data_IF_533777855352
#
_entry.id   IF_533777855352
#
_cell.length_a   1.000
_cell.length_b   1.000
_cell.length_c   1.000
_cell.angle_alpha   90.00
_cell.angle_beta   90.00
_cell.angle_gamma   90.00
#
_symmetry.space_group_name_H-M   'P 1'
#
loop_
_entity.id
_entity.type
_entity.pdbx_description
1 polymer ?
#
# COMPACT_ATOMS: atom_id res chain seq x y z
N UNK A 1 24.74 -12.99 59.46
CA UNK A 1 25.09 -12.44 57.57
C UNK A 1 23.88 -12.35 57.09
N UNK A 2 22.95 -11.72 57.33
CA UNK A 2 21.79 -12.08 56.23
C UNK A 2 21.54 -10.40 54.97
N UNK A 3 21.85 -11.35 53.98
CA UNK A 3 21.81 -10.41 52.74
C UNK A 3 20.00 -10.08 52.78
N UNK A 4 19.81 -8.71 52.67
CA UNK A 4 18.25 -8.57 52.22
C UNK A 4 18.49 -7.68 50.81
N UNK A 5 17.87 -8.59 49.62
CA UNK A 5 17.86 -7.92 48.42
C UNK A 5 16.64 -7.27 48.35
N UNK A 6 16.66 -6.37 47.86
CA UNK A 6 15.93 -4.70 47.25
C UNK A 6 15.92 -5.48 46.32
N UNK A 7 14.37 -5.37 45.93
CA UNK A 7 13.87 -5.80 44.35
C UNK A 7 13.19 -4.63 43.80
N UNK A 8 13.89 -3.41 43.37
CA UNK A 8 13.35 -1.91 42.74
C UNK A 8 12.09 -3.14 41.41
N UNK A 9 10.70 -2.77 41.82
CA UNK A 9 9.85 -2.39 41.16
C UNK A 9 10.12 -1.64 39.79
N UNK A 10 10.71 -1.37 39.15
CA UNK A 10 10.15 -0.55 37.64
C UNK A 10 8.39 -0.35 37.59
N UNK A 11 7.81 0.40 37.62
CA UNK A 11 6.34 0.94 36.93
C UNK A 11 6.96 1.51 35.59
N UNK A 12 6.70 0.92 34.71
CA UNK A 12 6.23 0.80 33.32
C UNK A 12 5.49 1.81 33.55
N UNK A 13 5.41 3.00 33.00
CA UNK A 13 4.02 4.20 32.97
C UNK A 13 3.82 4.08 31.05
N UNK A 14 2.73 3.57 31.60
CA UNK A 14 1.93 3.28 29.72
C UNK A 14 1.86 4.78 29.11
N UNK A 15 2.77 5.59 27.92
CA UNK A 15 2.26 6.26 27.37
C UNK A 15 0.48 6.49 27.90
N UNK A 16 0.24 7.58 28.53
CA UNK A 16 -0.82 7.98 27.97
C UNK A 16 -1.07 8.67 27.04
N UNK A 17 -2.11 7.89 25.87
CA UNK A 17 -2.52 8.95 24.67
C UNK A 17 -3.49 9.76 24.91
N UNK A 18 -3.23 11.15 24.39
CA UNK A 18 -4.18 12.13 24.78
C UNK A 18 -5.19 11.98 24.10
N UNK A 19 -6.75 12.47 24.39
CA UNK A 19 -7.61 11.90 23.92
C UNK A 19 -7.43 12.52 22.93
N UNK A 20 -7.74 11.75 21.87
CA UNK A 20 -8.34 12.29 20.10
C UNK A 20 -8.89 13.54 19.85
N UNK A 21 -8.63 14.33 19.48
CA UNK A 21 -9.19 15.58 19.18
C UNK A 21 -10.41 15.07 17.89
N UNK A 22 -11.43 15.85 18.62
CA UNK A 22 -12.82 15.92 17.58
C UNK A 22 -12.67 16.96 16.89
N UNK A 23 -13.03 16.74 15.36
CA UNK A 23 -13.01 17.69 14.68
C UNK A 23 -14.45 17.51 13.95
N UNK A 24 -14.88 19.03 13.92
CA UNK A 24 -16.39 19.15 13.24
C UNK A 24 -16.07 19.89 11.68
N UNK A 25 -16.24 19.09 10.74
CA UNK A 25 -16.11 19.71 9.51
C UNK A 25 -17.83 20.58 8.69
N UNK A 26 -17.58 21.95 8.30
CA UNK A 26 -18.66 21.97 7.63
C UNK A 26 -18.10 21.43 6.56
N UNK A 27 -19.45 20.90 5.36
CA UNK A 27 -19.31 20.84 3.81
C UNK A 27 -20.53 22.19 3.30
N UNK A 28 -19.81 22.72 2.58
CA UNK A 28 -20.77 23.47 1.67
C UNK A 28 -21.95 22.63 1.15
N UNK A 29 -21.60 21.51 -0.01
CA UNK A 29 -22.01 20.52 -0.52
C UNK A 29 -21.00 19.30 -0.21
N UNK A 30 -21.92 18.07 0.24
CA UNK A 30 -21.37 17.00 0.27
C UNK A 30 -22.50 15.57 -0.82
N UNK A 31 -21.32 15.47 -1.47
CA UNK A 31 -21.70 14.20 -2.46
C UNK A 31 -21.84 13.05 -1.75
N UNK A 32 -23.26 12.26 -2.12
CA UNK A 32 -23.19 10.26 -2.10
C UNK A 32 -22.76 9.74 -3.00
N UNK A 33 -21.29 9.35 -3.47
CA UNK A 33 -21.29 8.50 -4.74
C UNK A 33 -21.86 7.39 -5.07
N UNK A 34 -22.56 6.97 -4.03
CA UNK A 34 -23.73 5.88 -4.07
C UNK A 34 -24.95 6.10 -4.72
N UNK A 35 -25.49 7.12 -4.38
CA UNK A 35 -26.60 7.51 -4.87
C UNK A 35 -26.60 8.88 -6.35
N UNK A 36 -24.91 9.95 -5.95
CA UNK A 36 -25.40 10.98 -6.78
C UNK A 36 -25.86 12.31 -5.98
N UNK A 37 -26.57 11.66 -4.80
CA UNK A 37 -27.12 12.79 -3.90
C UNK A 37 -26.40 14.10 -3.56
N UNK A 38 -26.82 15.31 -3.74
CA UNK A 38 -26.05 16.73 -3.14
C UNK A 38 -26.66 16.52 -2.09
N UNK A 39 -26.10 16.92 -0.62
CA UNK A 39 -26.67 17.79 0.35
C UNK A 39 -25.95 19.20 0.81
N UNK A 40 -26.58 19.92 1.12
CA UNK A 40 -25.97 21.30 1.51
C UNK A 40 -25.89 21.18 2.71
N UNK A 41 -24.97 21.77 3.35
CA UNK A 41 -24.51 22.85 4.60
C UNK A 41 -24.63 21.85 5.67
N UNK A 42 -23.50 20.64 5.49
CA UNK A 42 -23.82 19.17 6.49
C UNK A 42 -22.44 20.13 7.58
N UNK A 43 -22.97 19.50 8.42
CA UNK A 43 -21.35 18.81 9.25
C UNK A 43 -21.32 17.49 9.43
N UNK A 44 -20.36 17.16 9.42
CA UNK A 44 -19.85 15.61 9.93
C UNK A 44 -18.60 16.01 11.28
N UNK A 45 -19.29 15.26 11.61
CA UNK A 45 -18.16 15.48 13.29
C UNK A 45 -17.04 13.48 13.11
N UNK A 46 -16.27 14.02 13.18
CA UNK A 46 -15.06 13.36 13.15
C UNK A 46 -14.38 13.03 14.43
N UNK A 47 -14.37 11.82 15.24
CA UNK A 47 -13.92 11.36 16.44
C UNK A 47 -12.78 10.18 16.08
N UNK A 48 -11.48 9.98 16.32
CA UNK A 48 -10.99 8.72 16.70
C UNK A 48 -10.67 8.14 15.26
N UNK A 49 -10.59 9.28 14.07
CA UNK A 49 -10.88 8.86 12.99
C UNK A 49 -11.54 8.70 12.06
N UNK A 50 -12.83 8.65 12.75
CA UNK A 50 -14.51 7.89 11.87
C UNK A 50 -15.01 9.14 11.85
N UNK A 51 -15.94 9.02 11.17
CA UNK A 51 -17.13 9.92 11.07
C UNK A 51 -18.35 9.38 12.08
N UNK A 52 -18.56 9.87 12.82
CA UNK A 52 -19.57 9.67 13.58
C UNK A 52 -21.01 9.98 13.88
N UNK A 53 -20.98 11.71 13.01
CA UNK A 53 -22.15 12.28 12.95
C UNK A 53 -21.68 12.82 11.10
N UNK A 54 -23.46 12.68 10.88
CA UNK A 54 -23.74 13.68 9.48
C UNK A 54 -25.32 14.17 9.57
N UNK A 55 -25.13 15.22 9.65
CA UNK A 55 -26.38 16.03 9.74
C UNK A 55 -26.57 17.85 9.53
N UNK A 56 -27.49 18.45 9.44
CA UNK A 56 -27.23 19.36 8.78
C UNK A 56 -26.70 20.65 9.87
N UNK A 57 -25.64 21.64 9.16
CA UNK A 57 -24.69 22.47 10.06
C UNK A 57 -25.80 23.53 11.27
N UNK A 58 -25.62 23.21 12.28
CA UNK A 58 -26.31 23.82 13.75
C UNK A 58 -25.35 24.76 14.34
N UNK A 59 -24.10 25.48 13.72
CA UNK A 59 -22.71 26.03 14.14
C UNK A 59 -21.69 25.49 14.84
N UNK A 60 -20.76 26.51 14.82
CA UNK A 60 -19.27 25.47 15.28
C UNK A 60 -19.56 25.49 17.33
N UNK A 61 -18.56 23.84 17.24
CA UNK A 61 -19.05 23.65 18.80
C UNK A 61 -17.80 24.03 19.27
N UNK A 62 -17.75 23.70 20.52
CA UNK A 62 -16.63 24.61 21.32
C UNK A 62 -15.56 23.45 21.73
N UNK A 63 -16.03 22.28 21.55
CA UNK A 63 -15.56 21.12 22.01
C UNK A 63 -14.55 20.37 20.59
N UNK A 64 -14.53 21.09 19.55
CA UNK A 64 -14.32 20.28 18.74
C UNK A 64 -13.55 21.20 17.44
N UNK A 65 -12.23 20.92 17.24
CA UNK A 65 -11.99 21.71 16.13
C UNK A 65 -12.81 21.54 14.84
N UNK A 66 -12.85 23.14 14.04
CA UNK A 66 -13.59 24.00 13.30
C UNK A 66 -13.10 23.08 11.87
N UNK A 67 -13.25 22.93 11.05
CA UNK A 67 -12.57 22.93 9.46
C UNK A 67 -13.96 23.07 8.62
N UNK A 68 -14.05 24.53 8.16
CA UNK A 68 -14.47 25.16 7.70
C UNK A 68 -14.96 25.25 5.92
N UNK A 69 -15.46 24.71 5.59
CA UNK A 69 -15.13 24.13 3.74
C UNK A 69 -16.79 24.51 3.46
N UNK A 70 -17.44 25.31 4.07
CA UNK A 70 -19.04 25.70 3.06
C UNK A 70 -18.93 26.35 2.13
N UNK A 71 -17.58 26.74 1.02
CA UNK A 71 -17.45 26.93 -0.03
C UNK A 71 -17.25 25.39 -0.88
N UNK A 72 -16.96 24.55 0.11
CA UNK A 72 -16.43 23.26 -0.86
C UNK A 72 -17.01 22.80 -1.34
N UNK A 73 -16.61 21.31 -2.33
CA UNK A 73 -17.57 20.01 -2.90
C UNK A 73 -16.42 18.82 -1.75
N UNK A 74 -17.36 18.26 -1.21
CA UNK A 74 -16.98 17.27 -0.23
C UNK A 74 -17.34 15.75 -0.98
N UNK A 75 -16.18 15.25 -1.00
CA UNK A 75 -16.49 13.83 -1.25
C UNK A 75 -15.80 13.11 -0.17
N UNK A 76 -16.12 11.32 -0.26
CA UNK A 76 -15.09 10.48 0.22
C UNK A 76 -13.85 10.41 -0.64
N UNK A 77 -12.76 10.46 -0.11
CA UNK A 77 -11.36 10.36 -0.92
C UNK A 77 -11.85 9.46 -1.93
N UNK A 78 -10.89 9.48 -3.50
CA UNK A 78 -10.92 8.56 -4.01
C UNK A 78 -10.47 7.37 -3.94
N UNK A 79 -10.20 6.15 -4.58
CA UNK A 79 -9.73 4.34 -4.27
C UNK A 79 -9.12 4.30 -5.87
N UNK A 80 -7.78 4.24 -5.39
CA UNK A 80 -6.91 3.49 -7.19
C UNK A 80 -6.84 2.16 -6.52
N UNK A 81 -7.54 0.97 -7.84
CA UNK A 81 -7.16 -0.33 -7.31
C UNK A 81 -6.24 -1.25 -8.14
N UNK A 82 -5.35 0.21 -8.88
CA UNK A 82 -4.19 -0.69 -9.40
C UNK A 82 -3.13 0.59 -9.70
N UNK A 83 -1.99 0.55 -8.77
CA UNK A 83 -1.21 0.75 -8.31
C UNK A 83 0.14 0.64 -8.76
N UNK A 84 1.67 1.43 -8.67
CA UNK A 84 2.70 0.78 -7.94
C UNK A 84 3.07 2.28 -7.42
N UNK A 85 2.69 2.77 -6.63
CA UNK A 85 3.14 3.84 -6.00
C UNK A 85 4.94 3.95 -5.24
N UNK A 86 5.16 2.54 -4.79
CA UNK A 86 6.40 2.14 -3.98
C UNK A 86 7.48 1.87 -4.89
N UNK A 87 7.08 1.72 -6.49
CA UNK A 87 8.31 1.80 -6.91
C UNK A 87 8.98 3.27 -7.54
N UNK A 88 7.88 4.01 -7.57
CA UNK A 88 7.83 5.27 -7.91
C UNK A 88 8.76 5.23 -9.40
N UNK A 89 8.39 4.73 -9.98
CA UNK A 89 9.07 4.67 -11.40
C UNK A 89 8.53 5.16 -12.83
N UNK A 90 7.11 5.43 -12.06
CA UNK A 90 5.82 6.45 -12.78
C UNK A 90 5.55 7.15 -14.40
N UNK A 91 6.70 6.98 -15.20
CA UNK A 91 7.21 7.50 -16.41
C UNK A 91 8.31 7.17 -17.20
N UNK A 92 8.86 5.67 -16.97
CA UNK A 92 10.04 5.38 -17.88
C UNK A 92 9.20 4.30 -18.63
N UNK A 93 9.45 4.39 -19.92
CA UNK A 93 9.55 3.12 -20.45
C UNK A 93 10.85 2.56 -20.20
N UNK A 94 11.69 2.27 -19.86
CA UNK A 94 12.85 1.31 -19.24
C UNK A 94 12.54 0.34 -18.28
N UNK A 95 12.55 -0.93 -18.70
CA UNK A 95 12.21 -1.91 -17.76
C UNK A 95 13.34 -2.54 -16.88
N UNK A 96 14.49 -1.62 -16.82
CA UNK A 96 15.47 -1.78 -16.13
C UNK A 96 15.63 -0.89 -15.15
N UNK A 97 14.78 0.04 -14.90
CA UNK A 97 14.79 0.90 -14.08
C UNK A 97 15.26 0.76 -12.73
N UNK A 98 14.58 0.01 -12.26
CA UNK A 98 14.38 -0.20 -10.98
C UNK A 98 15.67 -1.16 -10.13
N UNK A 99 16.98 -1.15 -11.30
CA UNK A 99 18.43 -1.63 -11.22
C UNK A 99 19.37 -0.53 -10.56
N UNK A 100 18.64 0.91 -11.68
CA UNK A 100 19.49 2.42 -11.37
C UNK A 100 19.06 3.07 -10.03
N UNK A 101 18.56 2.28 -9.07
CA UNK A 101 17.98 3.12 -7.52
C UNK A 101 18.88 2.03 -7.21
N UNK A 102 19.23 2.28 -5.96
CA UNK A 102 19.27 2.16 -4.33
C UNK A 102 18.00 2.13 -3.56
N UNK A 103 18.13 0.74 -2.71
CA UNK A 103 16.89 1.13 -1.61
C UNK A 103 16.58 1.75 -0.91
N UNK A 104 17.61 2.93 -0.64
CA UNK A 104 17.23 4.10 -0.02
C UNK A 104 16.50 5.07 -1.03
N UNK A 105 16.84 4.88 -2.46
CA UNK A 105 16.32 5.74 -3.41
C UNK A 105 15.35 5.52 -3.75
N UNK A 106 15.24 4.03 -3.87
CA UNK A 106 14.00 3.16 -3.89
C UNK A 106 12.62 4.16 -3.22
N UNK A 107 12.55 3.80 -1.54
CA UNK A 107 11.87 4.03 -0.25
C UNK A 107 11.73 5.86 -0.35
N UNK A 108 12.57 6.52 -0.78
CA UNK A 108 12.51 8.28 -1.07
C UNK A 108 11.53 8.11 -2.38
N UNK A 109 11.74 7.35 -3.14
CA UNK A 109 10.74 7.86 -4.27
C UNK A 109 9.37 7.46 -3.95
N UNK A 110 9.31 5.90 -3.66
CA UNK A 110 7.89 5.61 -2.70
C UNK A 110 6.94 6.50 -1.97
N UNK A 111 8.39 7.25 -1.12
CA UNK A 111 7.31 8.26 0.19
C UNK A 111 6.70 9.44 -0.46
N UNK A 112 7.18 10.23 -1.51
CA UNK A 112 7.36 11.77 -2.48
C UNK A 112 6.38 10.96 -3.30
N UNK A 113 6.01 10.14 -4.14
CA UNK A 113 5.28 9.40 -4.54
C UNK A 113 3.66 8.86 -3.98
N UNK A 114 3.88 8.64 -3.26
CA UNK A 114 2.79 8.47 -2.02
C UNK A 114 1.90 9.98 -1.69
N UNK A 115 3.06 10.83 -0.71
CA UNK A 115 2.75 11.89 -0.54
C UNK A 115 1.65 12.62 -1.77
N UNK A 116 2.50 12.79 -3.34
CA UNK A 116 1.59 13.23 -4.81
C UNK A 116 0.45 12.60 -4.50
N UNK A 117 0.14 11.16 -4.21
CA UNK A 117 -1.27 10.29 -4.87
C UNK A 117 -2.25 11.01 -3.62
N UNK A 118 -1.94 10.71 -2.35
CA UNK A 118 -2.46 11.55 -1.32
C UNK A 118 -3.31 12.88 -1.58
N UNK A 119 -2.43 13.97 -2.04
CA UNK A 119 -2.54 15.01 -2.16
C UNK A 119 -3.59 15.02 -3.42
N UNK A 120 -3.25 14.51 -4.45
CA UNK A 120 -4.47 14.04 -5.63
C UNK A 120 -5.96 13.75 -5.44
N UNK A 121 -5.75 13.37 -4.33
CA UNK A 121 -7.36 13.32 -3.58
C UNK A 121 -7.59 11.25 -3.93
N UNK A 122 -6.73 10.69 -3.95
CA UNK A 122 -6.33 9.33 -3.11
C UNK A 122 -6.26 9.05 -2.13
N UNK A 123 -7.18 8.44 -1.60
CA UNK A 123 -6.83 8.13 0.20
C UNK A 123 -6.54 6.88 0.18
N UNK A 124 -6.77 6.04 -0.23
CA UNK A 124 -6.94 4.51 -0.13
C UNK A 124 -6.42 4.00 -1.59
N UNK A 125 -5.20 3.06 -1.88
CA UNK A 125 -4.57 2.57 -3.12
C UNK A 125 -4.64 1.15 -2.42
N UNK A 126 -4.48 0.55 -3.62
CA UNK A 126 -4.28 -1.28 -3.72
C UNK A 126 -2.88 -1.10 -5.00
N UNK A 127 -1.62 -1.43 -4.25
CA UNK A 127 0.03 -1.38 -4.82
C UNK A 127 -0.10 -2.84 -5.27
N UNK A 128 -0.50 -3.09 -6.85
CA UNK A 128 -0.51 -4.40 -7.07
C UNK A 128 0.90 -5.06 -7.22
N UNK A 129 1.91 -4.52 -6.95
CA UNK A 129 2.79 -5.21 -6.96
C UNK A 129 4.54 -4.07 -7.11
N UNK A 130 5.85 -4.67 -7.15
CA UNK A 130 6.65 -3.63 -6.89
C UNK A 130 8.04 -4.87 -7.58
N UNK A 131 8.97 -4.07 -8.05
CA UNK A 131 10.26 -4.58 -8.91
C UNK A 131 11.05 -4.77 -7.67
N UNK A 132 11.27 -4.04 -6.57
CA UNK A 132 12.11 -4.36 -5.75
C UNK A 132 11.38 -4.76 -4.05
N UNK A 133 11.13 -6.25 -3.94
CA UNK A 133 10.17 -6.89 -2.96
C UNK A 133 10.16 -6.33 -1.90
N UNK A 134 8.99 -6.05 -1.13
CA UNK A 134 8.58 -5.75 -0.24
C UNK A 134 8.91 -4.43 -0.18
N UNK A 135 9.10 -3.71 -0.69
CA UNK A 135 9.19 -1.96 -0.84
C UNK A 135 7.95 -1.72 -0.57
N UNK A 136 6.76 -1.80 -0.92
CA UNK A 136 5.73 -1.67 -0.94
C UNK A 136 4.93 -1.33 0.72
N UNK A 137 5.22 -2.97 1.20
CA UNK A 137 5.16 -3.17 2.36
C UNK A 137 6.06 -2.25 3.79
N UNK A 138 7.48 -2.00 3.30
CA UNK A 138 7.61 -0.85 4.26
C UNK A 138 7.03 0.46 3.63
N UNK A 139 6.84 0.93 2.48
CA UNK A 139 6.36 2.62 2.41
C UNK A 139 4.72 2.18 3.23
N UNK A 140 4.03 1.34 2.85
CA UNK A 140 2.65 1.05 3.77
C UNK A 140 3.03 1.15 5.20
N UNK A 141 3.55 0.17 5.64
CA UNK A 141 4.80 0.14 7.19
C UNK A 141 5.04 2.03 7.44
N UNK A 142 5.46 2.58 6.84
CA UNK A 142 5.79 3.65 7.02
C UNK A 142 4.47 4.94 7.45
N UNK A 143 4.02 4.94 6.61
CA UNK A 143 2.53 5.97 6.87
C UNK A 143 1.64 4.88 7.47
N UNK A 144 1.41 3.90 8.30
CA UNK A 144 0.80 3.12 9.06
C UNK A 144 1.47 3.84 10.52
N UNK A 145 2.17 4.19 10.65
CA UNK A 145 2.75 4.77 11.86
C UNK A 145 3.17 6.27 11.98
N UNK A 146 2.76 6.55 10.46
CA UNK A 146 2.80 8.23 10.75
C UNK A 146 4.10 8.65 10.34
N UNK A 147 5.37 8.07 9.72
CA UNK A 147 6.59 8.53 9.55
C UNK A 147 6.83 9.16 8.33
N UNK A 148 5.63 8.54 7.44
CA UNK A 148 5.14 9.11 5.75
C UNK A 148 4.12 9.72 5.61
N UNK A 149 3.58 10.42 5.26
CA UNK A 149 2.37 11.22 4.11
C UNK A 149 2.23 10.11 3.26
N UNK A 150 1.11 9.84 3.46
CA UNK A 150 0.98 9.15 2.02
C UNK A 150 -1.07 8.55 2.42
N UNK A 151 -1.55 7.99 1.15
CA UNK A 151 -2.91 6.97 1.43
C UNK A 151 -2.92 5.80 1.94
N UNK A 152 -4.00 5.16 2.54
CA UNK A 152 -3.97 3.86 2.71
C UNK A 152 -3.82 3.02 2.02
N UNK A 153 -2.56 1.90 2.14
CA UNK A 153 -2.28 1.08 1.18
C UNK A 153 -2.19 -0.16 1.41
N UNK A 154 -3.05 -1.13 0.18
CA UNK A 154 -3.29 -2.42 0.68
C UNK A 154 -2.21 -2.62 -0.83
N UNK A 155 -1.23 -3.88 -0.26
CA UNK A 155 0.44 -3.94 -0.80
C UNK A 155 0.29 -5.82 -1.56
N UNK A 156 0.89 -5.76 -2.48
CA UNK A 156 1.46 -7.03 -2.94
C UNK A 156 2.61 -8.04 -2.76
N UNK A 157 3.52 -6.72 -2.23
CA UNK A 157 4.82 -6.89 -2.44
C UNK A 157 6.02 -7.64 -3.15
N UNK A 158 5.44 -7.91 -4.08
CA UNK A 158 5.98 -8.52 -5.64
C UNK A 158 4.98 -9.19 -6.43
N UNK A 159 5.81 -9.53 -7.75
CA UNK A 159 5.51 -10.31 -8.59
C UNK A 159 5.18 -11.79 -8.53
N UNK A 160 4.13 -12.67 -8.90
CA UNK A 160 4.11 -14.19 -8.89
C UNK A 160 4.49 -13.92 -10.57
N UNK A 161 5.72 -14.51 -10.90
CA UNK A 161 5.83 -14.56 -12.40
C UNK A 161 7.58 -15.30 -12.93
N UNK A 162 7.53 -15.68 -14.01
CA UNK A 162 8.40 -16.52 -14.60
C UNK A 162 10.20 -15.82 -14.42
N UNK A 163 10.78 -16.60 -14.38
CA UNK A 163 12.23 -15.96 -14.59
C UNK A 163 12.42 -15.32 -16.08
N UNK A 164 12.66 -13.79 -16.69
CA UNK A 164 12.58 -13.53 -17.48
C UNK A 164 11.18 -12.68 -17.98
N UNK A 165 10.12 -13.32 -17.31
CA UNK A 165 8.71 -12.99 -17.62
C UNK A 165 8.09 -11.59 -17.39
N UNK A 166 6.97 -11.37 -17.76
CA UNK A 166 6.27 -9.95 -17.89
C UNK A 166 6.07 -8.77 -16.44
N UNK A 167 6.59 -9.66 -15.12
CA UNK A 167 6.68 -9.45 -14.22
C UNK A 167 8.17 -9.26 -13.65
N UNK A 168 9.22 -10.18 -14.25
CA UNK A 168 10.73 -9.71 -13.92
C UNK A 168 11.21 -8.68 -14.16
N UNK A 169 12.56 -8.15 -13.73
CA UNK A 169 13.21 -7.10 -14.60
C UNK A 169 13.71 -7.74 -15.60
N UNK A 170 13.46 -6.87 -16.51
CA UNK A 170 14.16 -7.38 -18.07
C UNK A 170 15.62 -5.77 -18.76
N UNK A 171 15.53 -6.32 -19.48
CA UNK A 171 16.43 -5.00 -20.42
C UNK A 171 18.03 -4.77 -19.82
N UNK A 172 18.20 -5.41 -18.86
CA UNK A 172 19.38 -4.90 -18.10
C UNK A 172 20.26 -5.46 -19.38
N UNK A 173 21.45 -4.37 -19.00
CA UNK A 173 23.10 -4.58 -19.67
C UNK A 173 23.60 -6.07 -19.53
N UNK A 174 23.84 -6.65 -20.96
CA UNK A 174 24.73 -8.06 -20.65
C UNK A 174 25.60 -7.76 -19.24
N UNK A 175 25.58 -9.09 -18.21
CA UNK A 175 26.69 -9.17 -17.14
C UNK A 175 25.96 -8.11 -16.33
N UNK A 176 24.78 -7.58 -15.73
CA UNK A 176 24.57 -7.16 -14.94
C UNK A 176 24.16 -8.11 -13.74
N UNK A 177 24.69 -8.35 -12.90
CA UNK A 177 23.85 -9.00 -11.62
C UNK A 177 22.60 -8.56 -11.04
N UNK A 178 21.76 -9.37 -11.79
CA UNK A 178 20.01 -9.11 -10.84
C UNK A 178 20.11 -9.64 -9.57
N UNK A 179 19.90 -8.47 -8.39
CA UNK A 179 19.81 -8.98 -6.76
C UNK A 179 18.99 -10.07 -6.29
N UNK A 180 18.42 -10.75 -5.34
CA UNK A 180 17.63 -11.56 -5.26
C UNK A 180 16.47 -11.08 -4.74
N UNK A 181 16.63 -9.51 -4.32
CA UNK A 181 15.44 -8.64 -4.17
C UNK A 181 14.63 -8.35 -5.56
N UNK A 182 14.84 -8.54 -6.25
CA UNK A 182 14.07 -8.40 -7.55
C UNK A 182 13.52 -9.39 -8.22
N UNK A 183 13.84 -10.88 -7.35
CA UNK A 183 13.73 -11.76 -8.17
C UNK A 183 12.56 -12.93 -7.16
N UNK A 184 12.18 -12.11 -5.71
CA UNK A 184 11.34 -12.85 -4.97
C UNK A 184 10.15 -13.54 -4.82
N UNK A 185 9.41 -13.28 -6.29
CA UNK A 185 8.64 -14.15 -6.77
C UNK A 185 8.32 -14.80 -8.02
N UNK A 186 9.96 -14.83 -8.64
CA UNK A 186 10.07 -15.46 -9.59
C UNK A 186 10.15 -16.93 -9.19
N UNK A 187 9.26 -17.96 -10.25
CA UNK A 187 9.11 -19.06 -9.91
C UNK A 187 8.79 -20.13 -11.04
N UNK A 188 9.20 -21.49 -11.57
CA UNK A 188 9.38 -22.06 -12.55
C UNK A 188 8.21 -23.04 -12.37
N UNK A 189 8.28 -23.68 -11.19
CA UNK A 189 6.99 -25.22 -10.77
C UNK A 189 5.61 -24.48 -9.91
N UNK A 190 5.07 -25.44 -9.85
CA UNK A 190 3.84 -25.05 -8.88
C UNK A 190 4.32 -25.26 -7.49
N UNK A 191 5.36 -25.61 -7.12
CA UNK A 191 6.30 -26.14 -5.61
C UNK A 191 6.32 -24.90 -5.47
N UNK A 192 7.42 -23.93 -6.24
CA UNK A 192 8.24 -22.99 -6.24
C UNK A 192 7.24 -21.75 -5.97
N UNK A 193 5.68 -21.98 -7.12
CA UNK A 193 4.95 -20.69 -6.98
C UNK A 193 4.82 -20.61 -5.31
N UNK A 194 4.50 -21.80 -5.03
CA UNK A 194 3.76 -22.03 -3.38
C UNK A 194 4.74 -21.36 -2.50
N UNK A 195 6.03 -21.56 -3.01
CA UNK A 195 7.08 -21.17 -1.61
C UNK A 195 7.46 -19.63 -2.11
N UNK A 196 7.21 -19.27 -3.04
CA UNK A 196 7.39 -17.57 -3.10
C UNK A 196 5.87 -16.75 -2.72
N UNK A 197 4.85 -17.43 -2.94
CA UNK A 197 3.63 -16.76 -2.07
C UNK A 197 3.88 -17.06 -0.71
N UNK A 198 4.55 -17.63 0.01
CA UNK A 198 4.96 -17.85 1.54
C UNK A 198 5.54 -17.23 2.00
N UNK A 199 7.00 -16.50 1.09
CA UNK A 199 7.41 -15.26 1.41
C UNK A 199 6.95 -14.48 1.53
N UNK A 200 6.57 -13.90 0.49
CA UNK A 200 5.80 -12.78 0.56
C UNK A 200 5.25 -12.35 1.28
N UNK A 201 3.91 -13.19 1.91
CA UNK A 201 2.69 -13.21 2.54
C UNK A 201 3.57 -13.32 4.01
N UNK A 202 4.53 -13.79 4.18
CA UNK A 202 5.63 -14.15 5.53
C UNK A 202 6.52 -12.76 5.53
N UNK A 203 6.30 -11.78 4.65
CA UNK A 203 6.83 -10.37 4.42
C UNK A 203 6.21 -9.77 4.74
N UNK A 204 4.92 -10.08 4.77
CA UNK A 204 4.00 -8.88 5.36
C UNK A 204 2.81 -8.42 4.06
N UNK A 205 2.63 -8.79 3.20
CA UNK A 205 2.17 -8.39 1.84
C UNK A 205 0.04 -8.62 2.57
N UNK A 206 -0.46 -8.46 1.67
CA UNK A 206 -1.86 -8.00 2.24
C UNK A 206 -2.53 -9.34 0.99
N UNK A 207 -1.99 -9.05 -0.16
CA UNK A 207 -2.32 -10.24 -1.43
C UNK A 207 -0.93 -10.52 -1.96
N UNK A 208 -1.58 -11.76 -2.98
CA UNK A 208 -0.52 -11.75 -4.08
C UNK A 208 -1.23 -11.38 -5.45
N UNK A 209 0.21 -11.05 -6.14
CA UNK A 209 -0.10 -10.47 -7.34
C UNK A 209 0.63 -11.80 -8.38
N UNK A 210 -0.36 -12.67 -9.30
CA UNK A 210 0.29 -13.17 -10.56
C UNK A 210 0.07 -12.17 -11.92
N UNK A 211 1.72 -12.62 -12.55
CA UNK A 211 1.68 -12.08 -13.92
C UNK A 211 1.66 -13.22 -14.58
N UNK A 212 0.52 -13.59 -15.01
CA UNK A 212 0.23 -14.63 -15.82
C UNK A 212 0.41 -15.06 -17.63
N UNK A 213 0.99 -14.07 -18.04
CA UNK A 213 0.92 -13.35 -19.34
C UNK A 213 2.43 -12.43 -19.61
N UNK A 214 3.12 -12.43 -20.83
CA UNK A 214 3.99 -11.76 -21.10
C UNK A 214 3.09 -10.55 -20.87
N UNK A 215 4.07 -9.40 -21.45
CA UNK A 215 3.66 -7.88 -20.93
C UNK A 215 4.17 -7.03 -21.77
N UNK A 216 4.08 -5.74 -22.24
CA UNK A 216 4.10 -5.33 -23.05
C UNK A 216 5.41 -4.53 -22.74
N UNK A 217 5.78 -4.09 -21.64
CA UNK A 217 6.98 -3.34 -20.75
C UNK A 217 8.36 -4.49 -20.94
N UNK A 218 7.94 -5.51 -20.84
CA UNK A 218 9.30 -6.57 -20.89
C UNK A 218 9.92 -7.19 -22.17
N UNK A 219 10.93 -7.03 -21.90
CA UNK A 219 11.74 -6.86 -23.13
C UNK A 219 12.30 -8.50 -22.95
N UNK A 220 11.87 -9.20 -24.24
CA UNK A 220 11.73 -10.51 -24.30
C UNK A 220 10.67 -11.47 -24.20
N UNK A 221 9.69 -10.99 -23.39
CA UNK A 221 8.58 -11.50 -23.13
C UNK A 221 7.65 -10.98 -24.23
N UNK A 222 6.37 -12.07 -24.48
CA UNK A 222 5.41 -11.81 -25.82
C UNK A 222 4.19 -11.59 -24.85
N UNK A 223 3.75 -10.48 -25.25
CA UNK A 223 2.59 -10.17 -24.71
C UNK A 223 1.65 -10.33 -24.76
N UNK A 224 0.69 -11.18 -24.04
CA UNK A 224 -0.56 -12.10 -24.20
C UNK A 224 0.00 -13.48 -24.32
N UNK A 225 1.03 -13.51 -24.58
CA UNK A 225 1.38 -15.74 -24.47
C UNK A 225 1.09 -16.02 -22.57
N UNK A 226 1.02 -17.11 -22.78
CA UNK A 226 1.25 -17.33 -21.30
C UNK A 226 2.73 -18.09 -20.72
N UNK A 227 2.59 -17.44 -19.68
CA UNK A 227 3.80 -17.38 -18.85
C UNK A 227 3.99 -18.27 -17.57
N UNK A 228 2.50 -18.21 -16.73
CA UNK A 228 2.88 -18.75 -15.53
C UNK A 228 1.50 -20.16 -16.27
N UNK A 229 1.50 -21.84 -15.66
CA UNK A 229 0.56 -22.68 -16.23
C UNK A 229 0.12 -22.47 -14.98
N UNK A 230 -1.54 -22.99 -15.69
CA UNK A 230 -2.64 -22.87 -15.06
C UNK A 230 -2.53 -23.46 -13.68
N UNK A 231 -1.54 -24.80 -13.33
CA UNK A 231 -0.80 -25.53 -12.04
C UNK A 231 -0.13 -24.43 -11.41
N UNK A 232 0.51 -23.41 -11.61
CA UNK A 232 1.38 -22.73 -10.79
C UNK A 232 0.58 -21.60 -10.61
N UNK A 233 -0.50 -21.07 -11.32
CA UNK A 233 -1.41 -20.06 -10.67
C UNK A 233 -2.51 -20.61 -9.74
N UNK A 234 -2.53 -22.02 -9.59
CA UNK A 234 -3.99 -22.37 -9.25
C UNK A 234 -3.27 -22.88 -7.53
N UNK A 235 -1.61 -23.16 -7.54
CA UNK A 235 -1.00 -23.67 -6.32
C UNK A 235 -0.99 -22.23 -5.76
N UNK A 236 -0.61 -20.87 -6.26
CA UNK A 236 -0.22 -20.02 -5.77
C UNK A 236 -1.67 -19.53 -4.93
N UNK A 237 -2.87 -19.64 -5.85
CA UNK A 237 -4.10 -18.86 -5.27
C UNK A 237 -4.17 -19.50 -4.09
N UNK A 238 -4.21 -21.35 -4.19
CA UNK A 238 -4.44 -22.18 -3.47
C UNK A 238 -3.92 -21.83 -2.02
N UNK A 239 -2.49 -21.62 -1.83
CA UNK A 239 -1.73 -21.36 -0.88
C UNK A 239 -1.87 -19.76 -0.01
N UNK A 240 -1.97 -18.84 -0.90
CA UNK A 240 -2.44 -17.56 -0.14
C UNK A 240 -3.86 -17.64 0.06
N UNK A 241 -4.89 -18.66 -0.12
CA UNK A 241 -6.28 -19.03 0.64
C UNK A 241 -6.18 -19.30 1.54
N UNK A 242 -4.67 -20.64 1.71
CA UNK A 242 -4.75 -21.36 3.38
C UNK A 242 -3.88 -20.18 4.24
N UNK A 243 -3.58 -19.27 3.88
CA UNK A 243 -2.90 -18.50 4.45
C UNK A 243 -3.68 -17.09 4.69
N UNK A 244 -4.83 -17.48 4.67
CA UNK A 244 -6.22 -16.05 4.57
C UNK A 244 -5.78 -15.06 4.13
N UNK A 245 -5.27 -15.22 2.83
CA UNK A 245 -5.07 -14.18 1.79
C UNK A 245 -5.76 -14.18 0.11
N UNK A 246 -5.81 -12.90 -0.22
CA UNK A 246 -6.35 -13.52 -2.24
C UNK A 246 -5.35 -13.42 -2.88
#
# INVERSE_FOLDING_TARGET
>A
MVRVALALLLAAAAPSQAPAETVQLRAGHLIDPGTGAVSHDRELIIADGRIVSDRPWRGARADARLIDWSGKWVLPGLIDMHTHVADGFGQTDDPAEALKHSAAGTALKGAETARITLHSGFTTVRDVGVYRGLSDVALRNAINAGQVEGPRMIVAGGYITIPGGGGAVTGAKPGTVIGPEFRIGEARTADEAQARVRAIIGGGADFIKLIATGAVLAIGSEPGALELTPEMMKAACDEAVRLGKY
#
